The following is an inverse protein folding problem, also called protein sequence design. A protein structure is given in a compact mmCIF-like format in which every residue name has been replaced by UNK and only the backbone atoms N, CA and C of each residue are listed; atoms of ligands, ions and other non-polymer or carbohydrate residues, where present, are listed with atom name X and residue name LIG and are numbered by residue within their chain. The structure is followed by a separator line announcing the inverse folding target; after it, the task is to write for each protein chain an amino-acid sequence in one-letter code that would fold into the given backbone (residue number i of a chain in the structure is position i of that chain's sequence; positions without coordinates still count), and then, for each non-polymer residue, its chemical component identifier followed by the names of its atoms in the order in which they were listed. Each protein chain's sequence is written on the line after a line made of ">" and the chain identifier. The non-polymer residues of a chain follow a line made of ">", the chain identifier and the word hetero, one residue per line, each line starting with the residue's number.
data_IF_101421450155
#
_entry.id   IF_101421450155
#
_cell.length_a   1.000
_cell.length_b   1.000
_cell.length_c   1.000
_cell.angle_alpha   90.00
_cell.angle_beta   90.00
_cell.angle_gamma   90.00
#
_symmetry.space_group_name_H-M   'P 1'
#
loop_
_entity.id
_entity.type
_entity.pdbx_description
1 polymer ?
#
# COMPACT_ATOMS: atom_id res chain seq x y z
N UNK A 1 52.28 70.03 -45.21
CA UNK A 1 50.87 69.13 -45.61
C UNK A 1 50.84 68.43 -44.48
N UNK A 2 49.73 68.64 -43.05
CA UNK A 2 50.71 67.20 -42.28
C UNK A 2 49.24 66.35 -41.93
N UNK A 3 49.83 65.64 -42.02
CA UNK A 3 48.49 63.98 -41.43
C UNK A 3 47.81 64.27 -40.37
N UNK A 4 46.84 63.37 -40.99
CA UNK A 4 45.80 63.68 -39.41
C UNK A 4 45.23 62.16 -39.33
N UNK A 5 45.81 60.99 -39.11
CA UNK A 5 44.83 59.85 -38.85
C UNK A 5 44.13 59.74 -37.55
N UNK A 6 42.90 59.14 -37.56
CA UNK A 6 41.63 58.65 -36.62
C UNK A 6 41.55 57.73 -35.61
N UNK A 7 41.21 58.24 -34.29
CA UNK A 7 41.47 57.00 -33.36
C UNK A 7 40.75 55.55 -33.62
N UNK A 8 41.48 54.59 -33.14
CA UNK A 8 40.83 53.24 -33.27
C UNK A 8 39.58 52.97 -32.13
N UNK A 9 38.41 52.88 -32.52
CA UNK A 9 37.42 52.95 -31.23
C UNK A 9 37.33 51.18 -30.98
N UNK A 10 37.89 51.24 -29.76
CA UNK A 10 37.75 49.72 -29.04
C UNK A 10 36.31 49.17 -28.78
N UNK A 11 35.69 47.99 -29.60
CA UNK A 11 34.57 47.37 -29.21
C UNK A 11 34.91 46.20 -27.93
N UNK A 12 34.55 46.80 -26.85
CA UNK A 12 34.60 45.98 -25.81
C UNK A 12 33.14 44.82 -26.10
N UNK A 13 33.34 43.45 -26.59
CA UNK A 13 32.46 42.76 -26.03
C UNK A 13 32.65 41.99 -24.53
N UNK A 14 31.23 42.86 -24.15
CA UNK A 14 31.26 41.66 -22.62
C UNK A 14 30.76 41.08 -22.51
N UNK A 15 31.05 39.94 -22.85
CA UNK A 15 30.50 38.52 -22.50
C UNK A 15 29.71 38.14 -20.63
N UNK A 16 28.66 38.28 -21.00
CA UNK A 16 27.48 38.18 -20.04
C UNK A 16 27.84 36.68 -20.03
N UNK A 17 27.81 36.08 -18.67
CA UNK A 17 28.13 34.76 -18.33
C UNK A 17 26.77 35.20 -17.26
N UNK A 18 25.55 34.13 -17.90
CA UNK A 18 24.54 33.54 -17.15
C UNK A 18 24.85 32.15 -16.30
N UNK A 19 25.09 32.69 -15.79
CA UNK A 19 25.37 31.88 -14.32
C UNK A 19 23.87 30.92 -13.82
N UNK A 20 23.63 29.85 -14.90
CA UNK A 20 22.35 29.37 -14.21
C UNK A 20 23.00 28.67 -13.03
N UNK A 21 21.55 29.10 -11.73
CA UNK A 21 20.93 28.84 -10.96
C UNK A 21 21.14 27.55 -10.82
N UNK A 22 21.48 26.18 -10.84
CA UNK A 22 20.88 24.92 -10.29
C UNK A 22 20.78 24.66 -8.93
N UNK A 23 19.33 24.77 -8.51
CA UNK A 23 18.95 24.72 -7.34
C UNK A 23 19.03 23.21 -6.99
N UNK A 24 20.05 22.68 -6.38
CA UNK A 24 19.64 21.16 -5.47
C UNK A 24 19.02 21.36 -4.82
N UNK A 25 17.45 20.49 -5.52
CA UNK A 25 16.26 19.90 -3.98
C UNK A 25 16.80 18.38 -3.70
N UNK A 26 17.26 18.67 -2.61
CA UNK A 26 17.03 17.73 -1.36
C UNK A 26 16.03 16.93 -1.09
N UNK A 27 15.61 16.11 -2.12
CA UNK A 27 14.56 15.27 -1.98
C UNK A 27 14.64 14.10 -0.73
N UNK A 28 14.12 14.30 -0.04
CA UNK A 28 14.02 13.28 1.67
C UNK A 28 12.80 12.31 1.35
N UNK A 29 13.60 10.79 1.84
CA UNK A 29 12.64 10.10 2.11
C UNK A 29 11.35 10.19 2.97
N UNK A 30 9.83 10.11 2.55
CA UNK A 30 8.85 10.40 3.41
C UNK A 30 7.90 9.35 3.82
N UNK A 31 7.66 8.92 5.29
CA UNK A 31 6.66 7.46 5.18
C UNK A 31 5.55 8.11 4.61
N UNK A 32 4.95 7.50 4.16
CA UNK A 32 3.43 7.46 4.19
C UNK A 32 2.83 6.43 4.60
N UNK A 33 0.85 6.60 4.39
CA UNK A 33 -0.01 5.89 5.05
C UNK A 33 -0.64 5.40 3.75
N UNK A 34 -0.92 3.99 3.40
CA UNK A 34 -2.48 3.84 2.72
C UNK A 34 -2.97 2.99 4.01
N UNK A 35 -4.10 3.42 4.39
CA UNK A 35 -5.53 3.24 5.09
C UNK A 35 -6.34 2.34 4.27
N UNK A 36 -7.07 1.17 4.38
CA UNK A 36 -7.73 -0.01 4.23
C UNK A 36 -9.17 0.96 4.00
N UNK A 37 -9.76 1.89 4.20
CA UNK A 37 -11.16 2.81 4.24
C UNK A 37 -10.67 3.81 3.48
N UNK A 38 -9.42 4.71 3.95
CA UNK A 38 -9.60 6.24 4.14
C UNK A 38 -8.54 5.75 2.84
N UNK A 39 -7.86 5.36 2.47
CA UNK A 39 -6.75 4.92 1.50
C UNK A 39 -5.28 5.71 1.44
N UNK A 40 -4.59 6.25 0.32
CA UNK A 40 -3.31 6.70 0.44
C UNK A 40 -3.60 8.44 1.31
N UNK A 41 -2.65 8.60 2.33
CA UNK A 41 -2.38 9.78 3.13
C UNK A 41 -1.99 10.90 2.00
N UNK A 42 -1.55 10.25 1.06
CA UNK A 42 -0.78 11.27 -0.04
C UNK A 42 -1.83 12.38 -1.03
N UNK A 43 -2.56 10.84 -1.84
CA UNK A 43 -3.19 11.02 -3.14
C UNK A 43 -4.69 10.55 -2.74
N UNK A 44 -5.24 10.00 -1.82
CA UNK A 44 -6.30 9.99 -1.61
C UNK A 44 -6.95 8.93 -2.09
N UNK A 45 -5.93 8.10 -2.81
CA UNK A 45 -6.61 6.81 -3.64
C UNK A 45 -6.95 5.72 -3.08
N UNK A 46 -8.14 5.56 -3.27
CA UNK A 46 -8.37 4.19 -2.46
C UNK A 46 -7.85 2.66 -2.51
N UNK A 47 -8.38 1.88 -2.14
CA UNK A 47 -7.50 0.48 -2.18
C UNK A 47 -8.64 -0.34 -2.91
N UNK A 48 -8.01 -1.28 -3.84
CA UNK A 48 -9.20 -1.69 -4.25
C UNK A 48 -9.56 -3.75 -3.76
N UNK A 49 -10.78 -3.58 -3.73
CA UNK A 49 -10.91 -5.10 -3.27
C UNK A 49 -11.53 -5.50 -4.23
N UNK A 50 -11.32 -7.06 -4.70
CA UNK A 50 -11.79 -7.55 -5.82
C UNK A 50 -12.68 -9.09 -4.85
N UNK A 51 -12.97 -9.54 -5.50
CA UNK A 51 -14.43 -9.49 -6.39
C UNK A 51 -15.31 -8.30 -5.38
N UNK A 52 -15.36 -7.28 -6.41
CA UNK A 52 -17.23 -6.39 -6.09
C UNK A 52 -17.88 -6.91 -6.82
N UNK A 53 -18.94 -7.60 -6.08
CA UNK A 53 -20.30 -7.83 -6.35
C UNK A 53 -21.32 -7.43 -5.53
N UNK A 54 -22.40 -6.80 -6.36
CA UNK A 54 -23.57 -6.21 -6.23
C UNK A 54 -24.02 -6.33 -4.87
N UNK A 55 -24.63 -5.25 -4.44
CA UNK A 55 -25.15 -5.70 -2.94
C UNK A 55 -26.29 -6.91 -2.90
N UNK A 56 -26.89 -7.53 -3.64
CA UNK A 56 -28.12 -8.29 -4.42
C UNK A 56 -27.01 -9.58 -4.03
N UNK A 57 -25.96 -9.20 -4.13
CA UNK A 57 -25.07 -10.95 -4.10
C UNK A 57 -24.24 -10.76 -2.91
N UNK A 58 -24.70 -11.61 -2.24
CA UNK A 58 -23.79 -12.01 -0.73
C UNK A 58 -22.70 -10.79 -0.45
N UNK A 59 -22.44 -9.66 -0.19
CA UNK A 59 -20.80 -8.84 -0.28
C UNK A 59 -19.78 -9.79 0.52
N UNK A 60 -18.94 -9.67 -0.32
CA UNK A 60 -17.69 -10.50 0.17
C UNK A 60 -16.42 -9.44 1.00
N UNK A 61 -16.44 -8.13 1.05
CA UNK A 61 -15.37 -7.17 1.71
C UNK A 61 -15.99 -6.95 2.69
N UNK A 62 -15.71 -6.73 3.65
CA UNK A 62 -16.72 -5.60 4.86
C UNK A 62 -15.95 -5.07 5.59
N UNK A 63 -16.17 -3.83 6.53
CA UNK A 63 -15.55 -2.82 7.03
C UNK A 63 -16.26 -2.91 8.37
N UNK A 64 -16.12 -2.10 9.70
CA UNK A 64 -16.76 -1.96 10.67
C UNK A 64 -17.93 -1.01 10.53
N UNK A 65 -18.59 -0.53 9.52
CA UNK A 65 -19.68 0.05 8.56
C UNK A 65 -20.80 -1.14 8.16
N UNK A 66 -20.20 -1.83 7.67
CA UNK A 66 -20.99 -3.30 6.63
C UNK A 66 -21.18 -4.05 7.02
N UNK A 67 -20.30 -4.49 8.38
CA UNK A 67 -20.55 -5.67 9.08
C UNK A 67 -21.96 -5.58 9.96
N UNK A 68 -22.86 -5.60 9.81
CA UNK A 68 -23.99 -5.73 10.91
C UNK A 68 -24.22 -7.48 12.04
N UNK A 69 -23.52 -7.48 12.67
CA UNK A 69 -23.56 -8.47 13.02
C UNK A 69 -23.33 -9.88 12.72
N UNK A 70 -21.84 -9.10 12.26
CA UNK A 70 -20.19 -10.05 12.19
C UNK A 70 -19.90 -10.59 13.90
N UNK A 71 -20.25 -11.52 14.05
CA UNK A 71 -19.45 -12.44 15.02
C UNK A 71 -17.64 -12.21 14.71
N UNK A 72 -16.99 -11.50 16.20
CA UNK A 72 -15.49 -11.81 16.37
C UNK A 72 -14.88 -10.50 15.17
N UNK A 73 -15.09 -9.69 15.16
CA UNK A 73 -14.34 -8.08 14.32
C UNK A 73 -13.38 -7.86 15.04
N UNK A 74 -12.57 -7.41 14.35
CA UNK A 74 -11.07 -6.38 14.88
C UNK A 74 -12.09 -5.54 16.09
N UNK A 75 -11.08 -5.42 17.25
CA UNK A 75 -11.55 -3.78 17.80
C UNK A 75 -10.60 -3.16 17.32
N UNK A 76 -11.41 -1.70 16.87
CA UNK A 76 -10.88 -0.55 16.00
C UNK A 76 -10.22 0.41 16.69
N UNK A 77 -10.39 -0.12 17.76
CA UNK A 77 -9.40 0.90 18.87
C UNK A 77 -8.05 0.39 18.74
N UNK A 78 -7.32 -0.73 18.07
CA UNK A 78 -6.51 -1.01 18.23
C UNK A 78 -6.09 -1.44 16.79
N UNK A 79 -7.02 -0.74 15.64
CA UNK A 79 -6.39 -1.12 14.06
C UNK A 79 -5.95 0.34 13.76
N UNK A 80 -5.01 0.61 12.97
CA UNK A 80 -4.62 1.91 12.09
C UNK A 80 -6.07 2.61 12.04
N UNK A 81 -5.77 4.11 12.44
CA UNK A 81 -7.04 5.18 12.36
C UNK A 81 -8.59 4.36 12.45
N UNK A 82 -8.34 3.33 13.49
CA UNK A 82 -10.12 3.20 13.40
C UNK A 82 -10.94 2.20 12.11
N UNK A 83 -10.23 1.68 11.55
CA UNK A 83 -10.82 1.07 10.39
C UNK A 83 -10.03 -0.10 10.38
N UNK A 84 -10.67 -1.36 9.68
CA UNK A 84 -10.50 -2.56 8.69
C UNK A 84 -11.05 -2.83 7.80
N UNK A 85 -10.69 -3.71 6.81
CA UNK A 85 -11.53 -4.41 5.95
C UNK A 85 -10.82 -5.40 5.56
N UNK A 86 -11.95 -6.37 5.84
CA UNK A 86 -11.84 -8.27 6.03
C UNK A 86 -12.95 -8.51 4.93
N UNK A 87 -12.30 -10.02 3.79
CA UNK A 87 -13.27 -10.50 3.65
C UNK A 87 -12.62 -12.24 3.72
N UNK A 88 -13.52 -13.37 3.57
CA UNK A 88 -13.87 -14.92 3.67
C UNK A 88 -13.46 -15.20 2.62
N UNK A 89 -12.28 -16.05 2.32
CA UNK A 89 -12.10 -16.88 0.95
C UNK A 89 -12.19 -18.04 1.33
N UNK A 90 -13.43 -18.68 0.62
CA UNK A 90 -13.95 -20.02 -0.04
C UNK A 90 -13.43 -20.32 -1.44
N UNK A 91 -13.66 -21.83 -1.52
CA UNK A 91 -13.04 -21.85 -2.90
C UNK A 91 -14.32 -21.66 -4.01
N UNK A 92 -15.61 -21.38 -4.11
CA UNK A 92 -16.55 -20.99 -4.52
C UNK A 92 -16.72 -19.59 -4.93
N UNK A 93 -15.59 -18.95 -4.31
CA UNK A 93 -15.28 -17.14 -4.58
C UNK A 93 -14.50 -17.31 -5.47
N UNK A 94 -13.20 -18.26 -5.75
CA UNK A 94 -12.28 -17.90 -7.15
C UNK A 94 -11.30 -17.18 -6.25
N UNK A 95 -11.26 -16.24 -6.32
CA UNK A 95 -9.88 -15.30 -5.49
C UNK A 95 -10.57 -14.18 -4.74
N UNK A 96 -9.97 -13.62 -4.49
CA UNK A 96 -10.29 -12.13 -3.52
C UNK A 96 -8.68 -11.97 -3.84
N UNK A 97 -8.48 -10.76 -3.50
CA UNK A 97 -7.72 -9.38 -3.62
C UNK A 97 -7.81 -8.14 -2.98
N UNK A 98 -6.62 -7.62 -2.42
CA UNK A 98 -6.52 -6.61 -2.20
C UNK A 98 -5.26 -5.83 -3.30
N UNK A 99 -5.32 -4.77 -3.77
CA UNK A 99 -4.80 -3.42 -5.03
C UNK A 99 -4.56 -2.79 -4.53
N UNK A 100 -3.22 -2.04 -4.21
CA UNK A 100 -2.98 -0.62 -4.28
C UNK A 100 -2.04 0.16 -4.72
N UNK A 101 -1.84 1.63 -5.20
CA UNK A 101 -0.65 1.96 -6.00
C UNK A 101 0.12 2.81 -5.13
N UNK A 102 1.22 2.90 -5.25
CA UNK A 102 2.16 4.09 -3.99
C UNK A 102 3.20 4.54 -5.23
N UNK A 103 3.71 5.04 -4.86
CA UNK A 103 5.32 6.11 -5.62
C UNK A 103 6.23 6.03 -4.56
N UNK A 104 7.43 5.49 -4.56
CA UNK A 104 8.47 5.22 -3.31
C UNK A 104 9.47 4.09 -3.65
N UNK A 105 10.05 3.53 -3.04
CA UNK A 105 11.01 2.78 -3.07
C UNK A 105 11.14 1.74 -2.03
N UNK A 106 10.11 1.68 -0.87
CA UNK A 106 9.66 0.63 -0.06
C UNK A 106 8.16 0.48 0.22
N UNK A 107 8.01 -0.45 0.69
CA UNK A 107 6.44 -0.83 1.24
C UNK A 107 6.25 -1.84 2.64
N UNK A 108 5.92 -1.41 3.42
CA UNK A 108 5.32 -2.56 4.51
C UNK A 108 3.74 -2.72 4.47
N UNK A 109 3.47 -3.99 4.92
CA UNK A 109 1.75 -4.36 4.94
C UNK A 109 1.55 -4.89 6.28
N UNK A 110 0.43 -4.07 6.75
CA UNK A 110 0.06 -5.08 7.84
C UNK A 110 -1.27 -5.28 7.87
N UNK A 111 -1.46 -6.68 8.34
CA UNK A 111 -2.63 -7.30 9.02
C UNK A 111 -3.15 -7.20 10.65
N UNK A 112 -4.26 -7.46 10.65
CA UNK A 112 -5.14 -7.99 11.73
C UNK A 112 -4.89 -9.38 11.88
N UNK A 113 -4.68 -10.19 12.66
CA UNK A 113 -4.35 -11.46 12.55
C UNK A 113 -5.21 -12.46 12.96
N UNK A 114 -5.82 -12.93 12.51
CA UNK A 114 -7.31 -13.65 13.78
C UNK A 114 -6.33 -15.15 14.61
N UNK A 115 -6.51 -15.79 15.29
CA UNK A 115 -6.13 -16.32 16.36
C UNK A 115 -7.22 -17.26 17.37
N UNK A 116 -8.54 -17.78 16.49
CA UNK A 116 -9.38 -18.55 17.08
C UNK A 116 -9.34 -19.93 17.06
N UNK A 117 -10.06 -20.77 18.00
CA UNK A 117 -9.80 -22.06 18.52
C UNK A 117 -10.36 -22.43 17.08
N UNK A 118 -9.90 -24.22 16.88
CA UNK A 118 -10.02 -24.76 15.59
C UNK A 118 -11.54 -25.10 15.80
N UNK A 119 -12.04 -25.47 16.69
CA UNK A 119 -13.81 -25.59 17.28
C UNK A 119 -14.58 -24.35 17.21
N UNK A 120 -14.07 -23.59 17.07
CA UNK A 120 -15.06 -22.35 17.30
C UNK A 120 -16.45 -21.85 16.05
N UNK A 121 -15.55 -22.87 15.06
CA UNK A 121 -16.38 -22.24 13.66
C UNK A 121 -15.73 -21.10 12.91
N UNK A 122 -14.65 -20.16 13.62
CA UNK A 122 -14.27 -19.12 12.85
C UNK A 122 -13.15 -19.30 12.37
N UNK A 123 -13.17 -18.89 10.91
CA UNK A 123 -12.09 -18.43 10.32
C UNK A 123 -10.58 -18.04 10.50
N UNK A 124 -9.71 -18.69 10.93
CA UNK A 124 -8.38 -17.99 11.38
C UNK A 124 -7.01 -18.14 10.86
N UNK A 125 -7.06 -19.17 9.51
CA UNK A 125 -6.00 -19.08 8.58
C UNK A 125 -5.50 -18.01 7.91
N UNK A 126 -4.79 -17.47 7.48
CA UNK A 126 -4.17 -16.52 6.46
C UNK A 126 -3.59 -17.41 5.82
N UNK A 127 -3.87 -17.11 4.07
CA UNK A 127 -2.79 -17.76 3.26
C UNK A 127 -2.61 -16.53 1.79
N UNK A 128 -1.67 -15.63 1.43
CA UNK A 128 -1.59 -14.98 0.40
C UNK A 128 -0.79 -14.76 -0.26
N UNK A 129 -0.31 -14.43 -1.36
CA UNK A 129 0.78 -14.30 -2.29
C UNK A 129 0.62 -12.74 -2.25
N UNK A 130 2.12 -12.05 -2.50
CA UNK A 130 2.02 -10.67 -3.14
C UNK A 130 3.02 -10.52 -4.57
N UNK A 131 2.38 -9.34 -4.68
CA UNK A 131 2.97 -8.89 -6.47
C UNK A 131 3.31 -7.77 -5.97
N UNK A 132 4.47 -7.31 -6.51
CA UNK A 132 4.78 -5.92 -7.15
C UNK A 132 4.87 -6.03 -8.52
N UNK A 133 4.03 -5.08 -9.04
CA UNK A 133 4.45 -4.71 -10.63
C UNK A 133 4.51 -6.52 -11.58
N UNK A 134 2.98 -6.56 -11.12
CA UNK A 134 3.07 -8.15 -11.61
C UNK A 134 3.75 -9.33 -11.50
N UNK A 135 4.91 -9.07 -10.36
CA UNK A 135 6.28 -10.08 -10.24
C UNK A 135 5.32 -10.64 -9.04
N UNK A 136 5.32 -12.05 -8.67
CA UNK A 136 5.63 -12.62 -7.28
C UNK A 136 6.75 -12.03 -6.47
N UNK A 137 6.83 -11.53 -5.44
CA UNK A 137 7.84 -11.25 -4.32
C UNK A 137 7.47 -12.28 -2.94
N UNK A 138 6.72 -13.03 -2.45
CA UNK A 138 6.58 -13.35 -1.53
C UNK A 138 5.50 -13.92 -1.22
N UNK A 139 5.57 -14.32 -0.06
CA UNK A 139 3.67 -14.89 0.17
C UNK A 139 4.09 -15.29 2.04
N UNK A 140 2.85 -15.16 2.34
CA UNK A 140 2.15 -15.38 3.74
C UNK A 140 1.37 -15.99 4.34
N UNK A 141 1.80 -17.31 5.47
CA UNK A 141 1.11 -17.92 5.10
C UNK A 141 0.68 -18.12 7.36
N UNK A 142 -0.27 -18.33 7.64
CA UNK A 142 -0.58 -17.73 9.23
C UNK A 142 -1.77 -19.01 9.86
N UNK A 143 -1.38 -19.78 10.55
CA UNK A 143 -2.25 -20.89 11.45
C UNK A 143 -2.58 -20.79 12.56
N UNK A 144 -3.90 -20.62 13.29
CA UNK A 144 -4.29 -19.97 14.73
C UNK A 144 -3.27 -20.87 15.52
N UNK A 145 -2.73 -19.79 16.80
CA UNK A 145 -2.30 -20.39 17.55
C UNK A 145 -3.24 -20.88 18.43
N UNK A 146 -4.45 -20.24 18.40
CA UNK A 146 -5.76 -21.14 19.32
C UNK A 146 -5.71 -19.66 20.63
N UNK A 147 -5.36 -18.81 20.67
CA UNK A 147 -4.93 -18.05 22.00
C UNK A 147 -6.65 -16.94 22.16
N UNK A 148 -7.66 -17.30 20.83
CA UNK A 148 -9.24 -16.67 20.76
C UNK A 148 -8.75 -15.26 20.19
N UNK A 149 -7.88 -14.49 20.53
CA UNK A 149 -7.36 -13.32 20.02
C UNK A 149 -6.69 -12.69 18.59
N UNK A 150 -6.78 -11.19 18.33
CA UNK A 150 -6.16 -11.02 17.54
C UNK A 150 -4.93 -10.18 17.25
N UNK A 151 -3.95 -10.64 16.62
CA UNK A 151 -3.07 -9.87 16.70
C UNK A 151 -2.74 -8.89 15.61
N UNK A 152 -3.00 -7.11 16.45
CA UNK A 152 -2.94 -5.96 15.54
C UNK A 152 -1.47 -5.68 14.78
N UNK A 153 -1.58 -4.74 14.31
CA UNK A 153 0.20 -4.46 13.67
C UNK A 153 1.33 -5.55 13.09
N UNK A 154 0.19 -6.36 12.56
CA UNK A 154 1.01 -7.92 12.11
C UNK A 154 1.71 -7.64 10.75
N UNK A 155 3.45 -7.24 10.62
CA UNK A 155 3.78 -7.23 9.55
C UNK A 155 3.74 -8.53 8.87
N UNK A 156 2.88 -8.44 7.20
CA UNK A 156 2.84 -9.79 6.88
C UNK A 156 3.77 -9.44 5.44
N UNK A 157 4.19 -8.57 5.01
CA UNK A 157 4.91 -8.27 4.03
C UNK A 157 5.62 -6.72 4.16
N UNK A 158 7.29 -6.70 3.39
CA UNK A 158 7.71 -5.65 3.30
C UNK A 158 8.46 -5.70 2.13
N UNK A 159 9.02 -4.71 1.36
CA UNK A 159 9.89 -4.56 0.82
C UNK A 159 10.65 -3.69 0.41
N UNK A 160 12.19 -3.03 1.10
CA UNK A 160 12.56 -2.28 1.18
C UNK A 160 13.69 -1.78 -0.11
N UNK A 161 13.84 -2.37 -1.24
CA UNK A 161 15.08 -2.40 -2.16
C UNK A 161 14.07 -2.33 -3.84
N UNK A 162 13.38 -1.82 -3.80
CA UNK A 162 12.14 -1.17 -4.59
C UNK A 162 13.15 -0.13 -5.30
N UNK A 163 12.88 -0.16 -6.72
CA UNK A 163 13.32 1.31 -7.49
C UNK A 163 12.88 2.19 -7.41
N UNK A 164 13.17 3.58 -7.19
CA UNK A 164 12.24 4.65 -7.05
C UNK A 164 11.24 4.75 -7.99
N UNK A 165 10.19 4.87 -8.19
CA UNK A 165 9.21 4.89 -9.33
C UNK A 165 7.50 4.59 -8.72
N UNK A 166 6.79 4.54 -9.25
CA UNK A 166 5.17 4.14 -9.17
C UNK A 166 5.57 2.89 -9.38
N UNK A 167 4.50 1.64 -8.65
CA UNK A 167 4.34 0.66 -8.01
C UNK A 167 3.03 0.28 -7.59
N UNK A 168 2.76 -1.14 -8.11
CA UNK A 168 1.56 -2.09 -8.02
C UNK A 168 1.84 -2.94 -7.32
N UNK A 169 1.40 -2.65 -6.05
CA UNK A 169 1.31 -3.58 -5.23
C UNK A 169 -0.38 -4.86 -4.99
N UNK A 170 0.10 -6.04 -5.39
CA UNK A 170 -1.41 -6.91 -5.40
C UNK A 170 -1.02 -7.70 -4.02
N UNK A 171 -2.01 -8.61 -3.70
CA UNK A 171 -2.28 -9.10 -2.51
C UNK A 171 -3.47 -10.23 -2.93
N UNK A 172 -3.50 -11.29 -3.40
CA UNK A 172 -4.30 -12.33 -3.62
C UNK A 172 -3.92 -13.96 -2.36
N UNK A 173 -5.41 -14.14 -2.09
CA UNK A 173 -5.61 -15.21 -1.47
C UNK A 173 -5.13 -16.76 -2.17
N UNK A 174 -4.26 -17.24 -1.95
CA UNK A 174 -3.59 -18.98 -2.57
C UNK A 174 -4.13 -19.91 -1.64
N UNK A 175 -4.31 -20.62 -2.62
CA UNK A 175 -4.99 -22.10 -1.80
C UNK A 175 -6.08 -22.18 -2.48
N UNK A 176 -6.62 -23.55 -1.73
CA UNK A 176 -8.25 -24.38 -1.83
C UNK A 176 -9.09 -24.33 -0.55
N UNK A 177 -7.90 -23.70 0.59
CA UNK A 177 -8.96 -23.85 2.13
C UNK A 177 -9.03 -22.04 2.19
N UNK A 178 -10.50 -22.33 3.20
CA UNK A 178 -10.68 -20.99 3.32
C UNK A 178 -9.58 -20.22 4.49
N UNK A 179 -9.49 -19.24 4.12
CA UNK A 179 -8.73 -18.38 4.30
C UNK A 179 -9.66 -16.44 4.61
N UNK A 180 -8.77 -16.03 5.81
CA UNK A 180 -9.97 -14.68 5.96
C UNK A 180 -8.47 -13.68 5.72
N UNK A 181 -8.29 -12.69 5.13
CA UNK A 181 -7.72 -11.31 5.26
C UNK A 181 -8.52 -10.07 5.55
N UNK A 182 -7.73 -9.81 6.60
CA UNK A 182 -8.03 -8.58 7.34
C UNK A 182 -7.27 -7.57 6.98
N UNK A 183 -7.07 -6.54 6.08
CA UNK A 183 -6.34 -5.54 5.78
C UNK A 183 -6.37 -4.33 6.43
N UNK A 184 -5.44 -4.11 7.38
CA UNK A 184 -5.24 -2.88 8.07
C UNK A 184 -4.90 -1.33 7.19
N UNK A 185 -3.59 -1.55 7.46
CA UNK A 185 -2.73 -0.62 6.31
C UNK A 185 -1.32 -0.94 5.73
N UNK A 186 -0.96 -0.21 4.88
CA UNK A 186 0.26 -0.21 4.53
C UNK A 186 1.09 1.20 4.78
N UNK A 187 2.47 1.10 5.07
CA UNK A 187 3.36 2.22 5.08
C UNK A 187 4.30 1.86 3.61
N UNK A 188 4.30 3.31 2.90
CA UNK A 188 5.62 3.17 1.75
C UNK A 188 6.66 4.62 1.85
N UNK A 189 7.64 4.45 1.72
CA UNK A 189 8.79 5.71 1.54
C UNK A 189 9.22 5.94 0.43
#
# INVERSE_FOLDING_TARGET
>A
MRCICPPLARCSFVLILALRVVRLVAGGAVNRTIDDVRGDSATGALVQYLPQVPASSKMLWFNQTSCAGCADVPDASQTFDGTWTAALYQADIGSLSVTMKFTGTAIYVFFVVPNFLADSGLASSISCEFFVDSVAVGTFDHQSNGSGAFEYNSLVYQNVTLPDGDHVLLIETKGADAAIIIFDYAIYT
#
